data_IF_294687893377
#
_entry.id   IF_294687893377
#
_cell.length_a   1.000
_cell.length_b   1.000
_cell.length_c   1.000
_cell.angle_alpha   90.00
_cell.angle_beta   90.00
_cell.angle_gamma   90.00
#
_symmetry.space_group_name_H-M   'P 1'
#
loop_
_entity.id
_entity.type
_entity.pdbx_description
1 polymer ?
#
# COMPACT_ATOMS: atom_id res chain seq x y z
N UNK A 1 -26.13 17.18 -3.84
CA UNK A 1 -24.85 17.58 -5.12
C UNK A 1 -24.58 16.59 -5.66
N UNK A 2 -24.47 16.68 -7.11
CA UNK A 2 -23.90 15.79 -7.98
C UNK A 2 -22.82 16.74 -8.44
N UNK A 3 -21.73 15.04 -8.07
CA UNK A 3 -20.71 15.42 -8.99
C UNK A 3 -20.17 15.47 -10.26
N UNK A 4 -19.44 16.61 -10.99
CA UNK A 4 -19.52 16.20 -12.33
C UNK A 4 -18.79 15.16 -13.16
N UNK A 5 -19.19 14.45 -13.91
CA UNK A 5 -19.10 13.18 -14.71
C UNK A 5 -17.78 14.11 -16.19
N UNK A 6 -17.08 13.96 -15.77
CA UNK A 6 -15.75 14.49 -17.02
C UNK A 6 -15.53 13.23 -17.80
N UNK A 7 -16.00 13.48 -18.93
CA UNK A 7 -15.64 12.90 -20.37
C UNK A 7 -13.88 13.41 -20.52
N UNK A 8 -13.07 12.32 -20.59
CA UNK A 8 -11.80 12.78 -20.88
C UNK A 8 -11.81 12.63 -22.48
N UNK A 9 -11.45 13.82 -23.39
CA UNK A 9 -10.96 13.32 -24.32
C UNK A 9 -9.62 12.75 -24.51
N UNK A 10 -9.47 12.28 -25.63
CA UNK A 10 -8.09 11.31 -26.14
C UNK A 10 -6.72 12.72 -25.92
N UNK A 11 -6.04 12.10 -24.86
CA UNK A 11 -4.85 12.97 -25.64
C UNK A 11 -3.52 12.24 -25.67
N UNK A 12 -2.24 12.50 -26.28
CA UNK A 12 -1.79 11.88 -27.27
C UNK A 12 -0.66 11.00 -26.28
N UNK A 13 -0.09 10.33 -26.42
CA UNK A 13 1.26 9.45 -25.41
C UNK A 13 2.33 10.19 -25.19
N UNK A 14 2.18 10.43 -24.10
CA UNK A 14 3.40 11.33 -23.04
C UNK A 14 3.99 10.17 -22.03
N UNK A 15 5.02 10.09 -21.76
CA UNK A 15 5.36 9.03 -20.84
C UNK A 15 4.14 8.73 -19.99
N UNK A 16 4.24 7.29 -20.06
CA UNK A 16 2.65 6.77 -19.22
C UNK A 16 2.75 7.41 -17.70
N UNK A 17 1.20 7.91 -17.60
CA UNK A 17 1.62 8.64 -16.52
C UNK A 17 2.06 6.83 -15.13
N UNK A 18 2.49 7.47 -14.17
CA UNK A 18 2.61 6.46 -12.82
C UNK A 18 1.75 5.89 -12.60
N UNK A 19 1.44 4.50 -12.38
CA UNK A 19 0.28 3.74 -12.39
C UNK A 19 -0.23 3.97 -11.13
N UNK A 20 0.71 4.41 -9.83
CA UNK A 20 0.53 4.80 -8.73
C UNK A 20 -0.11 6.10 -8.14
N UNK A 21 -0.29 7.14 -9.17
CA UNK A 21 -1.04 8.23 -8.77
C UNK A 21 -2.05 8.23 -9.41
N UNK A 22 -2.99 8.95 -8.21
CA UNK A 22 -4.31 9.37 -8.37
C UNK A 22 -4.84 10.31 -9.32
N UNK A 23 -5.46 10.30 -10.47
CA UNK A 23 -5.24 11.15 -11.28
C UNK A 23 -6.88 12.50 -10.35
N UNK A 24 -7.47 11.75 -9.48
CA UNK A 24 -8.77 12.69 -8.92
C UNK A 24 -7.62 13.76 -8.03
N UNK A 25 -7.67 13.04 -6.87
CA UNK A 25 -6.92 13.42 -5.67
C UNK A 25 -5.11 13.82 -5.69
N UNK A 26 -4.55 13.05 -6.35
CA UNK A 26 -3.19 13.28 -6.26
C UNK A 26 -2.37 12.55 -5.47
N UNK A 27 -2.98 11.70 -4.61
CA UNK A 27 -2.62 10.44 -4.05
C UNK A 27 -1.47 9.74 -4.44
N UNK A 28 -0.31 9.15 -4.29
CA UNK A 28 0.49 8.13 -4.76
C UNK A 28 0.40 6.74 -4.13
N UNK A 29 -1.07 6.74 -3.36
CA UNK A 29 -1.67 4.82 -3.14
C UNK A 29 -2.18 4.59 -4.13
N UNK A 30 -2.62 4.72 -5.18
CA UNK A 30 -3.15 3.51 -6.01
C UNK A 30 -2.91 2.75 -5.91
N UNK A 31 -3.31 1.65 -6.01
CA UNK A 31 -3.18 0.12 -5.91
C UNK A 31 -4.21 -0.76 -6.78
N UNK A 32 -3.42 -1.60 -7.08
CA UNK A 32 -4.45 -3.04 -7.63
C UNK A 32 -5.41 -3.32 -6.76
N UNK A 33 -6.90 -3.80 -8.03
CA UNK A 33 -7.78 -4.94 -7.33
C UNK A 33 -7.63 -5.99 -7.96
N UNK A 34 -7.17 -5.99 -9.06
CA UNK A 34 -7.50 -7.38 -10.16
C UNK A 34 -6.39 -6.64 -11.29
N UNK A 35 -5.74 -7.78 -11.84
CA UNK A 35 -5.11 -8.12 -13.01
C UNK A 35 -4.93 -9.43 -13.33
N UNK A 36 -5.46 -8.82 -14.78
CA UNK A 36 -5.49 -10.10 -15.66
C UNK A 36 -4.89 -10.55 -17.43
N UNK A 37 -4.35 -11.13 -17.52
CA UNK A 37 -3.71 -11.30 -19.22
C UNK A 37 -4.77 -11.05 -19.96
N UNK A 38 -4.13 -10.07 -21.26
CA UNK A 38 -5.00 -9.94 -22.23
C UNK A 38 -3.84 -10.94 -23.70
N UNK A 39 -2.92 -10.67 -23.83
CA UNK A 39 -1.53 -11.34 -24.44
C UNK A 39 -0.45 -11.73 -23.18
N UNK A 40 0.70 -12.57 -24.33
CA UNK A 40 1.75 -12.41 -23.75
C UNK A 40 2.48 -11.06 -23.36
N UNK A 41 2.44 -10.08 -23.69
CA UNK A 41 2.84 -8.68 -23.01
C UNK A 41 1.87 -7.86 -22.34
N UNK A 42 0.93 -7.91 -22.41
CA UNK A 42 -0.40 -7.06 -22.15
C UNK A 42 -1.15 -7.61 -20.88
N UNK A 43 -1.22 -6.80 -19.81
CA UNK A 43 -2.16 -7.06 -18.84
C UNK A 43 -3.50 -5.97 -18.56
N UNK A 44 -4.89 -6.34 -18.30
CA UNK A 44 -5.86 -5.94 -18.05
C UNK A 44 -5.44 -5.91 -16.42
N UNK A 45 -5.75 -4.12 -15.78
CA UNK A 45 -5.43 -4.00 -14.44
C UNK A 45 -6.67 -3.35 -13.81
N UNK A 46 -7.24 -3.44 -12.76
CA UNK A 46 -8.57 -2.68 -12.56
C UNK A 46 -7.72 -2.04 -11.44
N UNK A 47 -7.85 -0.60 -10.87
CA UNK A 47 -7.35 0.33 -10.00
C UNK A 47 -7.92 0.57 -8.99
N UNK A 48 -7.87 0.75 -8.13
CA UNK A 48 -8.59 1.97 -6.80
C UNK A 48 -7.49 3.16 -6.06
N UNK A 49 -8.03 3.66 -5.79
CA UNK A 49 -7.61 5.04 -4.95
C UNK A 49 -8.16 4.60 -3.56
N UNK A 50 -7.22 4.13 -2.77
CA UNK A 50 -8.06 4.00 -1.09
C UNK A 50 -8.27 5.61 -0.07
N UNK A 51 -8.04 6.35 -0.87
CA UNK A 51 -8.51 7.91 -0.28
C UNK A 51 -9.72 8.37 -0.74
N UNK A 52 -9.76 8.83 -2.20
CA UNK A 52 -11.04 9.38 -2.89
C UNK A 52 -12.15 8.21 -3.62
N UNK A 53 -11.91 6.48 -3.07
CA UNK A 53 -12.74 5.90 -4.26
C UNK A 53 -12.64 5.60 -5.55
N UNK A 54 -11.59 6.90 -6.26
CA UNK A 54 -11.73 6.58 -7.83
C UNK A 54 -11.39 4.79 -8.03
N UNK A 55 -12.10 4.86 -9.25
CA UNK A 55 -11.37 3.27 -10.24
C UNK A 55 -11.44 3.53 -10.97
N UNK A 56 -10.83 2.32 -11.73
CA UNK A 56 -10.50 2.61 -13.54
C UNK A 56 -9.99 1.31 -13.62
N UNK A 57 -10.22 0.52 -14.99
CA UNK A 57 -9.65 -0.61 -15.74
C UNK A 57 -9.56 -0.09 -16.59
N UNK A 58 -7.80 -0.44 -17.16
CA UNK A 58 -6.28 0.01 -18.13
C UNK A 58 -5.90 -1.04 -18.77
N UNK A 59 -5.49 -1.09 -19.90
CA UNK A 59 -4.50 -2.32 -20.09
C UNK A 59 -2.84 -1.36 -20.06
N UNK A 60 -1.80 -2.30 -20.03
CA UNK A 60 -0.92 -2.18 -19.60
C UNK A 60 0.19 -2.86 -20.05
N UNK A 61 1.08 -2.44 -20.72
CA UNK A 61 2.47 -3.44 -21.29
C UNK A 61 3.25 -3.87 -19.45
N UNK A 62 3.77 -4.96 -19.96
CA UNK A 62 4.67 -5.60 -19.16
C UNK A 62 5.97 -4.37 -18.19
N UNK A 63 6.39 -3.17 -19.37
CA UNK A 63 7.45 -2.13 -18.38
C UNK A 63 6.64 -1.31 -17.31
N UNK A 64 5.18 -0.97 -18.11
CA UNK A 64 4.94 -0.25 -17.04
C UNK A 64 3.91 -1.17 -15.55
N UNK A 65 3.78 -2.27 -15.89
CA UNK A 65 3.68 -3.04 -14.81
C UNK A 65 5.33 -3.80 -13.38
N UNK A 66 5.95 -3.68 -14.16
CA UNK A 66 7.07 -3.58 -13.16
C UNK A 66 7.61 -2.38 -12.79
N UNK A 67 7.31 -1.74 -13.55
CA UNK A 67 7.40 0.22 -12.83
C UNK A 67 6.54 0.13 -11.48
N UNK A 68 5.33 -0.15 -11.65
CA UNK A 68 4.07 -0.77 -10.01
C UNK A 68 4.23 -1.12 -9.22
N UNK A 69 5.12 -2.54 -9.66
CA UNK A 69 4.93 -3.55 -8.62
C UNK A 69 6.43 -3.00 -7.97
N UNK A 70 7.12 -2.62 -8.27
CA UNK A 70 8.43 -1.99 -7.72
C UNK A 70 8.13 -0.67 -6.73
N UNK A 71 6.90 -0.16 -7.03
CA UNK A 71 6.48 0.84 -6.16
C UNK A 71 6.01 0.35 -4.38
N UNK A 72 4.96 -0.70 -5.14
CA UNK A 72 3.75 -1.47 -4.26
C UNK A 72 4.94 -2.00 -3.14
N UNK A 73 5.70 -2.50 -3.75
CA UNK A 73 6.42 -3.65 -2.60
C UNK A 73 7.64 -2.37 -1.83
N UNK A 74 8.11 -0.91 -2.38
CA UNK A 74 8.37 -0.22 -1.16
C UNK A 74 7.52 -0.04 -0.46
N UNK A 75 6.60 0.64 -0.86
CA UNK A 75 5.26 0.71 0.28
C UNK A 75 5.71 -0.13 1.64
N UNK A 76 4.78 -1.30 1.01
CA UNK A 76 4.71 -2.24 1.83
C UNK A 76 6.18 -2.52 2.22
N UNK A 77 7.42 -2.34 2.51
CA UNK A 77 8.24 -2.60 3.04
C UNK A 77 8.09 -1.35 4.16
N UNK A 78 8.01 -0.14 3.82
CA UNK A 78 7.88 0.79 4.46
C UNK A 78 6.93 0.43 5.35
N UNK A 79 5.65 0.63 5.38
CA UNK A 79 4.41 -0.26 6.05
C UNK A 79 4.89 -1.34 7.15
N UNK A 80 5.87 -2.05 6.78
CA UNK A 80 6.09 -3.42 7.46
C UNK A 80 7.30 -3.05 8.57
N UNK A 81 8.02 -1.55 7.88
CA UNK A 81 9.00 -1.48 8.84
C UNK A 81 8.47 -0.14 9.91
N UNK A 82 7.70 0.57 9.56
CA UNK A 82 7.07 1.37 10.26
C UNK A 82 6.48 0.45 12.10
N UNK A 83 5.77 -0.52 11.45
CA UNK A 83 4.83 -1.56 12.06
C UNK A 83 5.89 -2.00 12.90
N UNK A 84 6.86 -2.43 13.14
CA UNK A 84 7.73 -3.33 13.68
C UNK A 84 8.41 -1.92 14.75
N UNK A 85 8.82 -0.56 14.39
CA UNK A 85 9.21 0.37 15.12
C UNK A 85 8.20 0.94 15.97
N UNK A 86 6.97 0.79 15.80
CA UNK A 86 6.36 0.73 16.66
C UNK A 86 5.76 0.00 17.40
N UNK A 87 5.99 -1.72 17.23
CA UNK A 87 5.43 -2.78 17.85
C UNK A 87 7.14 -2.87 18.99
N UNK A 88 7.99 -2.32 18.64
CA UNK A 88 9.18 -2.53 19.92
C UNK A 88 8.94 -0.87 20.68
N UNK A 89 9.00 0.06 20.17
CA UNK A 89 8.15 1.26 20.90
C UNK A 89 7.26 0.42 22.08
N UNK A 90 6.02 0.32 21.72
CA UNK A 90 4.95 -0.41 22.84
C UNK A 90 5.28 -1.43 23.63
N UNK A 91 6.81 -2.11 23.48
CA UNK A 91 6.97 -3.14 23.90
C UNK A 91 7.89 -3.00 25.06
N UNK A 92 8.12 -2.11 25.20
CA UNK A 92 9.33 -0.99 26.51
C UNK A 92 8.92 -0.85 27.49
N UNK A 93 7.51 -0.62 27.30
CA UNK A 93 6.89 -0.43 28.82
C UNK A 93 6.46 -1.80 29.56
N UNK A 94 6.13 -2.65 28.69
CA UNK A 94 6.02 -4.10 29.47
C UNK A 94 6.95 -4.58 29.79
N UNK A 95 8.14 -4.77 29.02
CA UNK A 95 9.46 -5.31 29.52
C UNK A 95 9.82 -4.69 30.55
N UNK A 96 9.70 -3.34 31.01
CA UNK A 96 9.88 -2.12 32.18
C UNK A 96 9.63 -2.92 33.55
N UNK A 97 8.05 -3.43 33.22
CA UNK A 97 7.32 -3.79 34.18
C UNK A 97 7.20 -5.54 34.17
N UNK A 98 7.71 -6.02 33.56
CA UNK A 98 8.54 -7.55 33.83
C UNK A 98 8.78 -7.73 34.06
N UNK A 99 10.46 -6.96 33.89
CA UNK A 99 11.61 -6.76 34.81
C UNK A 99 11.34 -6.18 36.63
N UNK A 100 10.45 -5.30 36.43
CA UNK A 100 10.22 -5.28 38.04
C UNK A 100 9.80 -6.05 38.79
N UNK A 101 8.51 -7.00 38.21
CA UNK A 101 7.99 -8.31 38.69
C UNK A 101 9.17 -9.10 39.33
N UNK A 102 9.62 -9.36 37.76
CA UNK A 102 11.10 -10.58 38.09
C UNK A 102 11.70 -9.95 39.19
N UNK A 103 12.65 -8.52 39.25
CA UNK A 103 13.11 -7.82 40.38
C UNK A 103 12.21 -8.05 41.99
N UNK A 104 10.80 -8.45 41.98
CA UNK A 104 10.21 -8.25 43.17
C UNK A 104 9.50 -9.57 43.39
N UNK A 105 10.26 -10.61 42.85
CA UNK A 105 9.50 -12.08 43.00
C UNK A 105 8.32 -11.99 42.78
N UNK A 106 7.56 -11.38 42.22
CA UNK A 106 6.36 -11.27 41.29
C UNK A 106 5.95 -12.22 40.53
N UNK A 107 6.83 -12.64 39.97
CA UNK A 107 6.90 -13.61 38.81
C UNK A 107 7.75 -14.95 39.20
N UNK A 108 7.31 -16.10 39.48
CA UNK A 108 8.12 -17.09 39.72
C UNK A 108 8.24 -18.73 38.89
N UNK A 109 9.15 -19.11 38.60
CA UNK A 109 9.15 -20.69 38.14
C UNK A 109 8.05 -21.36 37.60
N UNK A 110 7.13 -21.38 39.12
CA UNK A 110 6.04 -22.20 38.97
C UNK A 110 4.63 -21.36 38.04
N UNK A 111 4.76 -20.17 37.65
CA UNK A 111 4.28 -18.90 36.26
C UNK A 111 3.97 -19.57 35.16
N UNK A 112 5.02 -20.41 34.66
CA UNK A 112 5.15 -20.94 33.42
C UNK A 112 4.88 -22.12 32.79
#
# INVERSE_FOLDING_TARGET
>A
MELPRHRHGASRPGPAPALHLCPDCGSDLVHPVEWGPVDACRWRVERRCPECEWRDVAIHDQAALDDFDAVLDAGTDLMVAELRRLQRSNMESELARFNLALDSDLVLPEDF
#
